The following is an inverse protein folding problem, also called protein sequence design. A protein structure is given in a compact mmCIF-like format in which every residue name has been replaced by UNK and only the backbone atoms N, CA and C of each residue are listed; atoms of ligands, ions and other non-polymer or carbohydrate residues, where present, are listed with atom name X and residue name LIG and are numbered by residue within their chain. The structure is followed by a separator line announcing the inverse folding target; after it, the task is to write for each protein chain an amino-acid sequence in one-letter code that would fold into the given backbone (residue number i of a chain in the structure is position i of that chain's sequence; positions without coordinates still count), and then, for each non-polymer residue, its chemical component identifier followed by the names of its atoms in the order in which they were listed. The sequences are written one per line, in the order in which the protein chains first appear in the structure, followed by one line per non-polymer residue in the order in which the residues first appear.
data_IF_769800971133
#
_entry.id   IF_769800971133
#
_cell.length_a   1.000
_cell.length_b   1.000
_cell.length_c   1.000
_cell.angle_alpha   90.00
_cell.angle_beta   90.00
_cell.angle_gamma   90.00
#
_symmetry.space_group_name_H-M   'P 1'
#
loop_
_entity.id
_entity.type
_entity.pdbx_description
1 polymer ?
#
# COMPACT_ATOMS: atom_id res chain seq x y z
N UNK A 1 8.47 0.91 -3.57
CA UNK A 1 6.77 2.31 -3.70
C UNK A 1 8.17 3.37 -2.80
N UNK A 2 8.49 4.68 -3.06
CA UNK A 2 8.70 5.34 -2.95
C UNK A 2 7.84 6.80 -3.00
N UNK A 3 7.87 7.54 -1.66
CA UNK A 3 6.84 9.40 -1.61
C UNK A 3 7.76 10.11 -1.21
N UNK A 4 7.37 11.18 -1.17
CA UNK A 4 8.05 12.02 -0.41
C UNK A 4 7.48 12.79 1.16
N UNK A 5 7.88 12.70 1.98
CA UNK A 5 7.35 13.23 3.31
C UNK A 5 8.01 14.12 4.26
N UNK A 6 7.63 15.33 4.52
CA UNK A 6 8.10 16.62 5.15
C UNK A 6 9.96 16.34 4.63
N UNK A 7 9.65 16.77 3.58
CA UNK A 7 11.15 17.14 2.77
C UNK A 7 12.03 16.06 2.64
N UNK A 8 11.66 14.46 3.17
CA UNK A 8 12.89 13.52 2.74
C UNK A 8 11.98 12.72 1.98
N UNK A 9 12.62 12.08 1.51
CA UNK A 9 12.37 10.98 0.69
C UNK A 9 12.23 9.12 1.03
N UNK A 10 11.19 8.68 1.07
CA UNK A 10 10.72 7.15 1.75
C UNK A 10 11.08 6.45 0.39
N UNK A 11 11.52 5.25 1.19
CA UNK A 11 11.18 3.81 0.29
C UNK A 11 11.01 2.65 0.91
N UNK A 12 9.91 1.89 0.65
CA UNK A 12 9.41 0.89 1.17
C UNK A 12 9.89 -0.31 0.27
N UNK A 13 10.01 -1.21 0.74
CA UNK A 13 10.46 -2.01 -0.06
C UNK A 13 9.74 -4.01 0.61
N UNK A 14 9.58 -4.82 0.09
CA UNK A 14 9.08 -6.04 0.14
C UNK A 14 9.90 -6.88 0.55
N UNK A 15 9.38 -7.35 2.44
CA UNK A 15 9.87 -8.02 3.45
C UNK A 15 11.25 -7.37 4.21
N UNK A 16 11.15 -5.76 3.94
CA UNK A 16 12.02 -5.07 4.47
C UNK A 16 11.80 -5.29 6.25
N UNK A 17 10.62 -5.34 6.97
CA UNK A 17 10.07 -4.95 8.28
C UNK A 17 10.77 -3.63 8.86
N UNK A 18 10.81 -2.46 8.01
CA UNK A 18 10.63 -1.34 7.98
C UNK A 18 10.89 -0.79 6.57
N UNK A 19 11.70 0.38 6.51
CA UNK A 19 12.12 1.28 5.36
C UNK A 19 13.16 2.10 5.36
N UNK A 20 13.36 2.61 4.12
CA UNK A 20 14.79 3.42 3.82
C UNK A 20 14.25 4.96 3.74
N UNK A 21 14.80 6.13 4.35
CA UNK A 21 14.64 7.51 3.81
C UNK A 21 16.32 8.04 3.96
N UNK A 22 16.11 9.60 3.11
CA UNK A 22 17.04 9.95 2.55
C UNK A 22 16.31 11.72 2.71
N UNK A 23 17.59 12.62 2.53
CA UNK A 23 17.38 13.88 2.18
C UNK A 23 17.65 14.29 0.70
N UNK A 24 18.62 13.43 -0.08
CA UNK A 24 19.31 13.87 -1.16
C UNK A 24 19.16 12.79 -2.24
N UNK A 25 18.49 11.41 -1.88
CA UNK A 25 18.52 10.46 -2.65
C UNK A 25 19.86 9.69 -3.20
N UNK A 26 20.71 9.66 -2.40
CA UNK A 26 21.86 9.30 -2.41
C UNK A 26 22.71 8.70 -0.84
N UNK A 27 22.33 9.53 0.41
CA UNK A 27 22.64 9.03 1.42
C UNK A 27 21.39 8.92 1.78
N UNK A 28 21.47 7.08 2.37
CA UNK A 28 20.25 6.29 2.61
C UNK A 28 20.37 5.42 4.35
N UNK A 29 19.21 5.99 4.90
CA UNK A 29 19.38 5.20 6.33
C UNK A 29 18.36 4.20 6.29
N UNK A 30 17.97 3.10 6.99
CA UNK A 30 17.34 2.53 7.30
C UNK A 30 16.60 2.36 8.53
N UNK A 31 15.33 2.74 8.86
CA UNK A 31 14.42 2.84 9.76
C UNK A 31 13.21 1.18 10.05
N UNK A 32 14.12 0.78 11.10
CA UNK A 32 12.97 -0.08 11.26
C UNK A 32 11.77 0.11 11.78
N UNK A 33 10.59 -0.53 11.55
CA UNK A 33 9.44 -0.44 11.51
C UNK A 33 8.55 -1.51 12.24
N UNK A 34 7.14 -1.36 12.95
CA UNK A 34 6.59 -2.18 14.20
C UNK A 34 5.13 -2.26 13.44
N UNK A 35 5.58 -2.79 11.91
CA UNK A 35 4.36 -3.37 11.70
C UNK A 35 4.45 -4.85 12.13
N UNK A 36 2.71 -5.02 13.29
CA UNK A 36 2.62 -5.99 13.83
C UNK A 36 2.21 -7.21 12.72
N UNK A 37 3.41 -8.21 12.59
CA UNK A 37 3.27 -8.95 12.10
C UNK A 37 2.60 -10.35 13.23
N UNK A 38 1.38 -10.82 13.12
CA UNK A 38 1.41 -12.23 13.67
C UNK A 38 2.13 -13.51 12.96
N UNK A 39 2.44 -14.21 13.99
CA UNK A 39 3.19 -15.35 13.86
C UNK A 39 2.95 -16.08 12.28
N UNK A 40 2.03 -15.96 12.12
CA UNK A 40 1.43 -16.44 11.31
C UNK A 40 1.04 -15.49 9.92
N UNK A 41 1.25 -14.46 10.01
CA UNK A 41 1.23 -13.26 8.60
C UNK A 41 2.43 -13.52 8.07
N UNK A 42 2.30 -14.16 6.69
CA UNK A 42 3.66 -14.12 5.12
C UNK A 42 4.31 -12.69 5.77
N UNK A 43 5.06 -12.34 4.98
CA UNK A 43 5.73 -11.42 4.66
C UNK A 43 5.13 -9.85 3.72
N UNK A 44 4.51 -8.98 4.48
CA UNK A 44 4.16 -8.23 4.08
C UNK A 44 5.44 -7.81 2.69
N UNK A 45 4.14 -8.43 1.14
CA UNK A 45 4.70 -7.74 0.03
C UNK A 45 3.67 -7.12 -0.70
N UNK A 46 4.34 -6.08 -1.91
CA UNK A 46 3.94 -5.41 -2.01
C UNK A 46 3.45 -3.77 -1.46
N UNK A 47 4.56 -2.93 -0.73
CA UNK A 47 4.19 -2.11 0.06
C UNK A 47 4.01 -1.08 -0.79
N UNK A 48 2.83 -0.10 -0.39
CA UNK A 48 2.22 0.83 -0.34
C UNK A 48 2.16 2.17 0.55
N UNK A 49 2.03 3.28 -0.12
CA UNK A 49 2.18 4.20 1.02
C UNK A 49 1.67 5.25 0.37
N UNK A 50 1.18 6.29 1.26
CA UNK A 50 0.57 7.66 1.19
C UNK A 50 0.31 8.41 2.22
N UNK A 51 0.37 10.14 1.43
CA UNK A 51 0.98 11.39 2.74
C UNK A 51 -0.68 11.61 3.04
N UNK A 52 -1.52 12.31 4.01
CA UNK A 52 -2.45 12.96 4.32
C UNK A 52 -2.58 13.80 5.23
N UNK A 53 -1.95 15.45 4.88
CA UNK A 53 -1.65 16.05 5.93
C UNK A 53 -0.38 15.90 6.89
N UNK A 54 0.07 15.86 8.01
CA UNK A 54 0.83 15.45 8.48
C UNK A 54 0.82 13.76 9.17
N UNK A 55 0.08 12.96 8.03
CA UNK A 55 0.25 11.57 8.64
C UNK A 55 0.81 10.63 7.10
N UNK A 56 1.75 9.78 7.38
CA UNK A 56 2.20 8.94 6.65
C UNK A 56 1.56 7.30 6.69
N UNK A 57 0.45 7.05 6.08
CA UNK A 57 -0.02 5.94 5.59
C UNK A 57 0.54 4.68 5.34
N UNK A 58 0.77 3.71 5.81
CA UNK A 58 1.46 1.97 4.84
C UNK A 58 0.48 1.37 4.92
N UNK A 59 0.59 0.48 3.91
CA UNK A 59 -0.27 -0.65 3.40
C UNK A 59 0.23 -1.70 2.56
N UNK A 60 0.38 -3.32 2.66
CA UNK A 60 0.64 -3.78 1.81
C UNK A 60 -0.34 -5.18 1.44
N UNK A 61 0.46 -5.93 0.66
CA UNK A 61 -0.10 -7.57 0.26
C UNK A 61 -0.44 -8.33 1.63
N UNK A 62 -1.57 -8.66 2.09
CA UNK A 62 -1.93 -9.78 2.95
C UNK A 62 -2.88 -11.14 2.81
N UNK A 63 -2.71 -12.03 3.26
CA UNK A 63 -4.17 -12.96 3.21
C UNK A 63 -5.23 -12.38 3.84
N UNK A 64 -5.21 -11.35 5.01
CA UNK A 64 -6.51 -11.03 5.95
C UNK A 64 -6.99 -9.94 6.41
N UNK A 65 -6.99 -9.55 4.37
CA UNK A 65 -7.73 -8.34 3.84
C UNK A 65 -6.72 -6.89 4.03
N UNK A 66 -7.22 -5.56 3.50
CA UNK A 66 -6.23 -4.73 3.88
C UNK A 66 -5.66 -4.12 5.11
N UNK A 67 -4.70 -4.51 5.38
CA UNK A 67 -4.23 -4.04 6.42
C UNK A 67 -4.11 -1.96 6.10
N UNK A 68 -3.89 -1.48 6.88
CA UNK A 68 -3.63 -0.09 6.98
C UNK A 68 -3.13 0.34 8.35
N UNK A 69 -1.54 1.01 8.20
CA UNK A 69 -1.32 1.87 9.35
C UNK A 69 -0.87 3.06 8.91
N UNK A 70 -0.67 3.82 10.36
CA UNK A 70 0.30 5.36 9.80
C UNK A 70 0.85 5.88 11.38
N UNK A 71 1.80 6.69 10.73
CA UNK A 71 2.71 7.43 11.73
C UNK A 71 2.98 8.97 11.75
N UNK A 72 2.72 9.81 12.53
CA UNK A 72 2.67 11.08 12.29
C UNK A 72 4.39 10.82 12.72
N UNK A 73 4.78 10.28 13.10
CA UNK A 73 6.68 10.49 13.06
C UNK A 73 7.41 8.65 12.68
N UNK A 74 7.33 8.52 11.41
CA UNK A 74 7.54 7.32 11.03
C UNK A 74 8.80 6.62 11.05
N UNK A 75 9.80 8.14 11.13
CA UNK A 75 11.25 7.85 11.31
C UNK A 75 11.40 7.09 12.83
N UNK A 76 10.47 7.09 14.04
CA UNK A 76 10.78 6.46 15.37
C UNK A 76 10.47 4.94 15.05
N UNK A 77 10.24 4.38 14.02
CA UNK A 77 9.68 3.00 13.49
C UNK A 77 8.44 2.72 14.61
N UNK A 78 7.48 3.44 14.86
CA UNK A 78 6.10 3.40 15.67
C UNK A 78 5.03 3.47 14.73
N UNK A 79 4.49 2.34 14.13
CA UNK A 79 3.17 2.52 13.50
C UNK A 79 2.40 2.03 14.57
N UNK A 80 0.81 2.58 14.02
CA UNK A 80 -0.55 2.52 14.99
C UNK A 80 -0.87 1.92 13.46
N UNK A 81 -2.40 0.66 13.58
CA UNK A 81 -2.96 0.21 13.11
C UNK A 81 -4.48 1.71 12.69
N UNK A 82 -4.50 1.41 11.75
CA UNK A 82 -5.17 2.72 11.50
C UNK A 82 -6.94 1.94 11.81
N UNK A 83 -7.17 0.41 10.72
CA UNK A 83 -8.11 -0.64 11.20
C UNK A 83 -7.76 -1.32 11.28
N UNK A 84 -8.46 -1.67 12.42
CA UNK A 84 -8.33 -3.56 13.12
C UNK A 84 -8.61 -4.59 12.25
N UNK A 85 -9.74 -5.00 11.14
CA UNK A 85 -10.18 -5.49 10.20
C UNK A 85 -11.18 -5.05 8.95
N UNK A 86 -10.43 -5.35 7.77
CA UNK A 86 -10.78 -4.91 6.36
C UNK A 86 -11.61 -6.06 5.57
N UNK A 87 -12.61 -6.13 4.91
CA UNK A 87 -12.84 -7.62 4.50
C UNK A 87 -12.33 -6.86 2.74
N UNK A 88 -11.90 -6.09 2.23
CA UNK A 88 -11.27 -5.69 1.10
C UNK A 88 -10.08 -6.57 0.73
N UNK A 89 -10.09 -7.68 -0.26
CA UNK A 89 -8.95 -7.43 -1.01
C UNK A 89 -7.67 -7.21 -0.84
N UNK A 90 -6.15 -7.86 -0.37
CA UNK A 90 -5.17 -6.70 -0.39
C UNK A 90 -3.72 -7.64 -1.17
N UNK A 91 -4.27 -7.78 -2.51
CA UNK A 91 -3.08 -7.84 -3.59
C UNK A 91 -2.85 -6.93 -3.70
N UNK A 92 -1.09 -6.81 -3.98
CA UNK A 92 -0.31 -5.54 -5.05
C UNK A 92 -1.58 -4.14 -4.20
N UNK A 93 -1.88 -3.76 -2.93
CA UNK A 93 -2.40 -2.87 -2.86
C UNK A 93 -2.13 -1.10 -3.30
N UNK A 94 -2.97 -0.21 -3.69
CA UNK A 94 -2.50 0.88 -4.30
C UNK A 94 -3.26 1.52 -3.38
N UNK A 95 -3.41 2.59 -2.38
CA UNK A 95 -3.98 3.76 -1.91
C UNK A 95 -3.62 4.96 -2.78
N UNK A 96 -4.69 5.72 -2.47
CA UNK A 96 -4.19 6.90 -3.94
C UNK A 96 -5.41 7.74 -2.92
N UNK A 97 -4.86 8.86 -2.73
CA UNK A 97 -5.55 10.16 -2.28
C UNK A 97 -5.72 10.99 -3.82
N UNK A 98 -6.79 11.25 -4.32
CA UNK A 98 -7.22 12.09 -5.22
C UNK A 98 -7.05 13.97 -4.79
N UNK A 99 -6.95 14.78 -5.90
CA UNK A 99 -6.86 16.29 -5.18
C UNK A 99 -8.26 16.70 -5.09
N UNK A 100 -9.25 16.04 -5.19
CA UNK A 100 -10.60 16.23 -4.99
C UNK A 100 -10.66 15.92 -2.91
N UNK A 101 -10.02 15.01 -2.48
CA UNK A 101 -10.01 14.21 -0.91
C UNK A 101 -10.63 13.33 -1.14
N UNK A 102 -10.97 12.66 -2.13
CA UNK A 102 -11.37 10.98 -2.09
C UNK A 102 -10.19 10.03 -2.02
N UNK A 103 -9.76 9.16 -1.63
CA UNK A 103 -9.49 8.08 -1.39
C UNK A 103 -10.20 6.73 -2.28
N UNK A 104 -8.76 6.28 -3.06
CA UNK A 104 -9.22 5.12 -3.78
C UNK A 104 -8.31 3.83 -3.11
N UNK A 105 -8.89 2.88 -3.52
CA UNK A 105 -8.07 1.40 -3.11
C UNK A 105 -7.94 1.21 -4.99
N UNK A 106 -6.75 0.92 -5.25
CA UNK A 106 -6.33 -0.44 -6.31
C UNK A 106 -6.01 -1.18 -5.96
N UNK A 107 -6.15 -2.83 -6.22
CA UNK A 107 -5.91 -4.28 -6.26
C UNK A 107 -6.14 -5.15 -7.06
N UNK A 108 -5.11 -6.25 -7.24
CA UNK A 108 -4.81 -7.26 -8.05
C UNK A 108 -3.64 -7.44 -8.31
N UNK A 109 -3.52 -8.32 -8.99
CA UNK A 109 -2.13 -8.99 -9.58
C UNK A 109 -1.81 -10.23 -10.26
N UNK A 110 -3.30 -10.33 -10.50
CA UNK A 110 -2.85 -12.02 -11.47
C UNK A 110 -3.70 -11.62 -12.54
N UNK A 111 -3.76 -12.61 -14.12
CA UNK A 111 -4.30 -13.05 -14.96
C UNK A 111 -5.42 -13.90 -14.41
N UNK A 112 -5.74 -13.83 -13.01
CA UNK A 112 -6.97 -14.61 -12.99
C UNK A 112 -8.13 -13.62 -12.18
N UNK A 113 -7.82 -12.63 -12.10
CA UNK A 113 -8.52 -11.27 -11.33
C UNK A 113 -8.26 -9.67 -12.22
N UNK A 114 -8.72 -9.53 -12.60
CA UNK A 114 -8.98 -7.78 -13.08
C UNK A 114 -8.43 -6.95 -12.11
N UNK A 115 -7.87 -6.11 -12.81
CA UNK A 115 -7.48 -5.25 -11.63
C UNK A 115 -8.78 -3.91 -11.16
N UNK A 116 -8.75 -4.02 -10.49
CA UNK A 116 -9.55 -3.44 -9.79
C UNK A 116 -9.74 -2.29 -8.97
N UNK A 117 -10.82 -1.43 -8.83
CA UNK A 117 -10.43 0.33 -8.19
C UNK A 117 -12.18 0.36 -7.01
N UNK A 118 -12.19 0.90 -5.96
CA UNK A 118 -12.99 1.57 -5.27
C UNK A 118 -12.63 2.73 -4.48
N UNK A 119 -13.45 3.27 -4.51
CA UNK A 119 -13.57 4.36 -3.45
C UNK A 119 -14.01 3.70 -2.36
N UNK A 120 -13.04 4.59 -1.20
CA UNK A 120 -12.97 3.81 0.34
C UNK A 120 -13.44 5.45 1.34
N UNK A 121 -13.53 5.07 1.86
CA UNK A 121 -13.80 5.97 3.43
C UNK A 121 -12.24 6.30 3.94
N UNK A 122 -12.27 7.72 4.15
CA UNK A 122 -10.71 7.99 4.67
C UNK A 122 -10.78 8.16 6.08
N UNK A 123 -11.82 7.56 6.84
CA UNK A 123 -12.21 7.23 8.09
C UNK A 123 -11.51 5.95 8.63
N UNK A 124 -12.19 4.94 8.34
CA UNK A 124 -12.24 3.01 7.90
C UNK A 124 -12.16 2.85 7.12
N UNK A 125 -11.30 3.19 5.97
CA UNK A 125 -11.07 2.54 4.96
C UNK A 125 -11.98 1.72 4.60
N UNK A 126 -13.39 1.62 4.70
CA UNK A 126 -14.36 0.90 3.92
C UNK A 126 -14.90 1.27 2.68
N UNK A 127 -15.07 0.33 1.48
CA UNK A 127 -16.05 1.09 0.27
C UNK A 127 -17.18 1.90 0.42
N UNK A 128 -17.08 3.15 0.05
CA UNK A 128 -18.34 3.83 -0.10
C UNK A 128 -18.49 4.26 -1.61
N UNK A 129 -18.24 3.09 -2.47
CA UNK A 129 -18.83 2.72 -4.02
C UNK A 129 -18.90 1.36 -4.40
N UNK A 130 -19.44 1.17 -5.66
CA UNK A 130 -19.26 -0.63 -5.88
C UNK A 130 -17.87 -0.44 -6.34
N UNK A 131 -17.50 -1.90 -6.76
CA UNK A 131 -16.34 -2.26 -6.83
C UNK A 131 -16.61 -1.94 -8.37
N UNK A 132 -15.02 -1.90 -9.61
CA UNK A 132 -14.97 -1.57 -10.90
C UNK A 132 -14.03 -2.69 -10.92
N UNK A 133 -14.02 -3.21 -12.16
CA UNK A 133 -13.08 -3.87 -12.89
C UNK A 133 -12.21 -2.40 -13.64
N UNK A 134 -11.69 -2.26 -13.82
CA UNK A 134 -10.73 -1.16 -14.42
C UNK A 134 -9.51 -2.00 -15.36
N UNK A 135 -8.92 -3.16 -15.20
CA UNK A 135 -8.00 -3.78 -16.26
C UNK A 135 -8.04 -5.26 -16.47
N UNK A 136 -7.61 -5.88 -17.26
CA UNK A 136 -7.46 -7.01 -17.45
C UNK A 136 -6.72 -7.58 -18.81
N UNK A 137 -5.72 -8.25 -18.37
CA UNK A 137 -4.67 -8.49 -19.16
C UNK A 137 -5.17 -9.70 -20.51
N UNK A 138 -4.70 -9.39 -21.97
CA UNK A 138 -5.15 -9.78 -23.12
C UNK A 138 -3.58 -10.47 -23.54
N UNK A 139 -3.32 -11.62 -23.18
CA UNK A 139 -1.79 -12.09 -23.93
C UNK A 139 -1.95 -12.59 -25.05
N UNK A 140 -3.34 -13.15 -25.36
CA UNK A 140 -3.63 -13.35 -26.74
C UNK A 140 -3.39 -11.87 -27.60
N UNK A 141 -3.92 -10.86 -27.50
CA UNK A 141 -3.52 -9.67 -28.13
C UNK A 141 -2.54 -8.90 -28.29
N UNK A 142 -1.87 -8.84 -26.70
CA UNK A 142 -0.48 -8.09 -26.47
C UNK A 142 0.38 -9.59 -26.09
N UNK A 143 0.87 -10.14 -25.99
CA UNK A 143 1.73 -11.04 -26.15
C UNK A 143 2.93 -10.72 -25.18
N UNK A 144 3.26 -9.57 -24.85
CA UNK A 144 3.87 -9.03 -23.65
C UNK A 144 3.37 -9.05 -22.20
N UNK A 145 1.89 -8.83 -22.20
CA UNK A 145 0.91 -8.75 -21.01
C UNK A 145 1.13 -10.42 -20.65
N UNK A 146 2.00 -10.54 -20.14
CA UNK A 146 2.18 -11.83 -19.60
C UNK A 146 1.72 -11.87 -17.68
N UNK A 147 1.79 -13.04 -17.23
CA UNK A 147 2.21 -12.89 -15.72
C UNK A 147 3.35 -13.53 -15.56
N UNK A 148 3.71 -12.42 -14.65
CA UNK A 148 5.27 -12.91 -14.38
C UNK A 148 5.46 -14.00 -13.22
N UNK A 149 5.43 -14.64 -13.00
CA UNK A 149 6.04 -15.73 -11.88
C UNK A 149 7.31 -15.14 -11.15
#
# INVERSE_FOLDING_TARGET
MGLTYKDEYFLFSTNQGGFHYSKNLSDWEFAPASFQRRPTDDDMCAPAAFVSGDTLFYTGSTYEGLPVWYSTSPKSGRFKRAVERNTLPSWDPCLFLDDDGKLYLYYGSSNEYPLKGVQVSRDDFRPVSKIYDIMMLRPEEHGWERFGM
#
